data_IF_424539224689
#
_entry.id   IF_424539224689
#
_cell.length_a   1.000
_cell.length_b   1.000
_cell.length_c   1.000
_cell.angle_alpha   90.00
_cell.angle_beta   90.00
_cell.angle_gamma   90.00
#
_symmetry.space_group_name_H-M   'P 1'
#
loop_
_entity.id
_entity.type
_entity.pdbx_description
1 polymer ?
#
# COMPACT_ATOMS: atom_id res chain seq x y z
N UNK A 1 -53.04 9.64 -40.97
CA UNK A 1 -54.39 10.55 -41.18
C UNK A 1 -53.91 12.10 -40.77
N UNK A 2 -53.33 13.07 -41.82
CA UNK A 2 -52.86 14.10 -41.51
C UNK A 2 -53.62 15.01 -41.57
N UNK A 3 -54.69 16.30 -41.30
CA UNK A 3 -55.17 17.05 -41.45
C UNK A 3 -54.66 17.62 -42.15
N UNK A 4 -55.00 18.11 -43.47
CA UNK A 4 -54.64 19.10 -43.93
C UNK A 4 -54.95 20.56 -43.06
N UNK A 5 -54.71 21.33 -42.68
CA UNK A 5 -55.11 23.06 -42.40
C UNK A 5 -54.76 23.81 -43.67
N UNK A 6 -55.63 23.42 -44.68
CA UNK A 6 -56.14 24.77 -45.53
C UNK A 6 -55.93 25.91 -44.79
N UNK A 7 -55.19 26.91 -44.92
CA UNK A 7 -54.79 28.48 -44.64
C UNK A 7 -55.62 29.13 -45.27
N UNK A 8 -56.47 30.11 -45.15
CA UNK A 8 -57.12 30.76 -46.03
C UNK A 8 -57.15 32.07 -45.33
N UNK A 9 -56.85 32.89 -46.68
CA UNK A 9 -56.50 34.66 -46.58
C UNK A 9 -57.77 35.26 -47.18
N UNK A 10 -57.57 36.27 -45.81
CA UNK A 10 -58.86 37.15 -46.18
C UNK A 10 -58.05 38.15 -47.26
N UNK A 11 -59.64 37.89 -48.30
CA UNK A 11 -59.21 39.62 -49.42
C UNK A 11 -59.84 40.92 -49.13
N UNK A 12 -59.06 42.17 -49.01
CA UNK A 12 -59.56 43.58 -48.83
C UNK A 12 -59.26 44.28 -49.58
N UNK A 13 -60.23 44.95 -49.99
CA UNK A 13 -60.26 46.66 -51.11
C UNK A 13 -59.06 46.95 -49.98
N UNK A 14 -58.77 48.07 -50.93
CA UNK A 14 -58.09 49.23 -50.48
C UNK A 14 -58.85 50.07 -49.59
N UNK A 15 -59.84 50.14 -49.40
CA UNK A 15 -61.28 50.54 -48.42
C UNK A 15 -61.50 49.70 -47.61
N UNK A 16 -61.15 48.70 -47.44
CA UNK A 16 -61.13 47.85 -46.19
C UNK A 16 -62.32 46.98 -46.57
N UNK A 17 -62.81 46.64 -47.20
CA UNK A 17 -64.33 45.81 -47.78
C UNK A 17 -63.67 44.45 -48.06
N UNK A 18 -64.80 43.62 -47.78
CA UNK A 18 -64.59 42.17 -47.77
C UNK A 18 -64.61 41.96 -49.24
N UNK A 19 -63.64 41.36 -49.87
CA UNK A 19 -63.82 41.10 -51.47
C UNK A 19 -63.85 39.93 -51.62
N UNK A 20 -63.09 38.93 -51.09
CA UNK A 20 -63.67 37.28 -50.77
C UNK A 20 -62.64 36.73 -49.87
N UNK A 21 -63.13 34.88 -49.94
CA UNK A 21 -62.06 34.28 -49.18
C UNK A 21 -60.95 33.47 -49.96
N UNK A 22 -59.91 34.31 -50.02
CA UNK A 22 -58.96 33.35 -50.88
C UNK A 22 -58.60 31.75 -50.37
N UNK A 23 -58.66 30.51 -50.73
CA UNK A 23 -58.93 29.41 -50.76
C UNK A 23 -57.59 28.83 -51.81
N UNK A 24 -57.28 27.84 -51.91
CA UNK A 24 -56.54 27.15 -52.91
C UNK A 24 -56.89 27.48 -54.23
N UNK A 25 -57.96 26.98 -54.54
CA UNK A 25 -58.36 27.49 -56.51
C UNK A 25 -58.98 28.57 -56.59
N UNK A 26 -58.86 29.50 -55.45
CA UNK A 26 -59.34 31.21 -55.53
C UNK A 26 -58.04 31.96 -55.52
N UNK A 27 -56.77 31.43 -55.20
CA UNK A 27 -55.45 31.89 -55.20
C UNK A 27 -55.19 32.21 -56.73
N UNK A 28 -55.39 31.10 -57.36
CA UNK A 28 -55.16 31.44 -59.08
C UNK A 28 -56.08 32.21 -59.63
N UNK A 29 -57.12 32.84 -59.48
CA UNK A 29 -58.05 33.89 -60.09
C UNK A 29 -57.71 35.18 -59.66
N UNK A 30 -56.69 35.38 -58.10
CA UNK A 30 -56.44 36.86 -57.61
C UNK A 30 -55.31 36.72 -58.12
N UNK A 31 -54.34 35.99 -58.49
CA UNK A 31 -52.61 36.19 -58.63
C UNK A 31 -53.06 36.06 -60.56
N UNK A 32 -52.64 37.58 -60.62
CA UNK A 32 -52.21 37.51 -62.14
C UNK A 32 -51.13 36.59 -62.60
N UNK A 33 -51.25 35.84 -64.01
CA UNK A 33 -50.41 35.28 -63.98
C UNK A 33 -48.45 35.34 -64.27
N UNK A 34 -48.32 37.16 -64.11
CA UNK A 34 -47.50 37.50 -63.96
C UNK A 34 -46.83 37.64 -62.27
N UNK A 35 -47.80 37.64 -62.00
CA UNK A 35 -47.58 37.40 -60.25
C UNK A 35 -47.24 35.93 -59.64
N UNK A 36 -47.91 35.24 -60.36
CA UNK A 36 -47.86 34.23 -60.25
C UNK A 36 -46.34 33.08 -60.40
N UNK A 37 -46.02 33.69 -61.82
CA UNK A 37 -44.19 33.81 -62.04
C UNK A 37 -43.68 34.14 -61.34
N UNK A 38 -44.09 35.11 -60.88
CA UNK A 38 -42.87 36.12 -59.57
C UNK A 38 -42.82 35.69 -58.37
N UNK A 39 -43.72 35.04 -57.68
CA UNK A 39 -43.59 34.00 -56.69
C UNK A 39 -43.08 32.72 -57.05
N UNK A 40 -43.12 32.16 -57.87
CA UNK A 40 -42.71 30.86 -57.70
C UNK A 40 -41.15 30.64 -58.49
N UNK A 41 -40.92 31.90 -59.22
CA UNK A 41 -39.50 32.31 -59.25
C UNK A 41 -38.67 32.67 -58.38
N UNK A 42 -39.11 33.30 -56.80
CA UNK A 42 -38.64 33.97 -56.14
C UNK A 42 -38.38 33.04 -54.76
N UNK A 43 -39.38 32.08 -54.47
CA UNK A 43 -39.65 31.21 -53.77
C UNK A 43 -38.37 29.78 -54.81
N UNK A 44 -38.22 29.50 -55.98
CA UNK A 44 -37.19 28.94 -56.50
C UNK A 44 -35.88 29.12 -56.23
N UNK A 45 -35.46 30.81 -56.18
CA UNK A 45 -34.31 31.33 -55.84
C UNK A 45 -34.14 31.07 -54.23
N UNK A 46 -34.83 31.30 -53.20
CA UNK A 46 -35.19 30.60 -52.14
C UNK A 46 -34.31 29.54 -51.95
N UNK A 47 -34.94 28.66 -52.17
CA UNK A 47 -34.99 27.27 -52.15
C UNK A 47 -33.30 26.56 -52.75
N UNK A 48 -32.63 27.29 -53.77
CA UNK A 48 -31.60 27.16 -54.74
C UNK A 48 -30.57 27.55 -53.16
N UNK A 49 -31.10 29.44 -52.74
CA UNK A 49 -29.79 29.69 -52.41
C UNK A 49 -29.84 28.60 -50.49
N UNK A 50 -31.06 28.69 -50.07
CA UNK A 50 -30.96 27.48 -48.99
C UNK A 50 -30.26 26.45 -49.09
N UNK A 51 -30.54 25.48 -50.48
CA UNK A 51 -29.71 24.62 -50.59
C UNK A 51 -28.44 24.50 -51.02
N UNK A 52 -28.30 25.69 -51.37
CA UNK A 52 -26.47 26.04 -51.25
C UNK A 52 -25.97 26.29 -49.96
N UNK A 53 -26.59 26.81 -48.98
CA UNK A 53 -25.77 27.94 -47.93
C UNK A 53 -26.16 25.91 -46.85
N UNK A 54 -27.16 24.96 -47.00
CA UNK A 54 -27.13 23.83 -46.24
C UNK A 54 -26.40 23.02 -46.87
N UNK A 55 -25.35 22.85 -48.31
CA UNK A 55 -24.69 22.23 -48.92
C UNK A 55 -23.21 23.01 -48.25
N UNK A 56 -23.09 24.28 -48.02
CA UNK A 56 -21.86 24.87 -47.64
C UNK A 56 -21.33 24.92 -46.27
N UNK A 57 -22.72 24.39 -45.37
CA UNK A 57 -22.44 24.45 -43.75
C UNK A 57 -21.85 22.61 -43.49
N UNK A 58 -23.09 21.73 -44.49
CA UNK A 58 -22.14 20.49 -44.68
C UNK A 58 -20.91 20.56 -44.85
N UNK A 59 -20.59 20.94 -45.80
CA UNK A 59 -19.53 20.67 -46.07
C UNK A 59 -18.63 20.97 -44.76
N UNK A 60 -18.37 22.52 -44.68
CA UNK A 60 -17.37 22.91 -43.37
C UNK A 60 -17.66 21.77 -42.26
N UNK A 61 -18.78 20.98 -41.75
CA UNK A 61 -19.06 20.58 -40.51
C UNK A 61 -18.50 19.16 -40.69
N UNK A 62 -18.36 18.54 -42.06
CA UNK A 62 -17.36 17.47 -41.87
C UNK A 62 -16.21 16.95 -41.80
N UNK A 63 -15.80 18.02 -41.92
CA UNK A 63 -13.68 17.55 -41.48
C UNK A 63 -13.84 18.25 -39.88
N UNK A 64 -14.78 19.12 -39.12
CA UNK A 64 -14.66 19.14 -37.68
C UNK A 64 -15.82 17.41 -37.13
N UNK A 65 -16.62 16.89 -37.59
CA UNK A 65 -17.20 15.51 -37.35
C UNK A 65 -15.94 15.18 -37.30
N UNK A 66 -14.84 14.96 -38.39
CA UNK A 66 -13.77 13.58 -38.80
C UNK A 66 -12.69 14.29 -37.34
N UNK A 67 -12.61 15.34 -37.39
CA UNK A 67 -11.30 16.09 -35.96
C UNK A 67 -11.35 15.44 -35.10
N UNK A 68 -13.20 15.37 -34.92
CA UNK A 68 -13.73 15.33 -33.19
C UNK A 68 -13.76 13.88 -32.62
N UNK A 69 -13.65 12.92 -34.23
CA UNK A 69 -13.90 11.68 -34.21
C UNK A 69 -12.54 10.88 -33.89
N UNK A 70 -11.62 11.35 -34.28
CA UNK A 70 -10.27 11.00 -34.30
C UNK A 70 -9.46 11.60 -32.94
N UNK A 71 -9.86 12.73 -32.05
CA UNK A 71 -9.59 12.99 -30.93
C UNK A 71 -10.07 12.44 -29.72
N UNK A 72 -11.78 11.61 -30.24
CA UNK A 72 -12.67 11.07 -29.18
C UNK A 72 -11.66 9.35 -29.02
N UNK A 73 -11.58 9.02 -30.14
CA UNK A 73 -10.37 7.92 -30.46
C UNK A 73 -9.00 7.92 -29.89
N UNK A 74 -8.70 8.65 -29.87
CA UNK A 74 -7.40 8.86 -29.17
C UNK A 74 -7.49 8.98 -27.63
N UNK A 75 -8.70 9.67 -26.91
CA UNK A 75 -9.06 9.91 -25.68
C UNK A 75 -9.43 8.60 -25.21
N UNK A 76 -9.88 7.49 -26.22
CA UNK A 76 -10.32 6.78 -25.47
C UNK A 76 -9.21 5.59 -25.49
N UNK A 77 -7.92 5.42 -26.30
CA UNK A 77 -7.13 4.97 -26.40
C UNK A 77 -6.21 5.07 -24.95
N UNK A 78 -5.55 6.21 -25.08
CA UNK A 78 -5.58 6.90 -23.90
C UNK A 78 -5.87 6.92 -22.28
N UNK A 79 -7.15 6.36 -22.30
CA UNK A 79 -8.08 5.83 -21.09
C UNK A 79 -7.70 4.42 -21.33
N UNK A 80 -8.00 3.92 -21.89
CA UNK A 80 -7.98 2.28 -21.65
C UNK A 80 -6.15 1.77 -21.23
N UNK A 81 -5.17 2.92 -21.52
CA UNK A 81 -4.07 2.56 -21.68
C UNK A 81 -3.62 3.19 -19.90
N UNK A 82 -4.03 4.04 -19.68
CA UNK A 82 -4.28 4.81 -18.07
C UNK A 82 -4.42 3.43 -17.58
N UNK A 83 -5.79 3.02 -17.72
CA UNK A 83 -6.58 1.89 -16.74
C UNK A 83 -6.01 0.57 -16.69
N UNK A 84 -5.16 -0.06 -17.68
CA UNK A 84 -3.74 -0.85 -17.53
C UNK A 84 -2.93 -0.66 -16.52
N UNK A 85 -1.98 0.75 -17.18
CA UNK A 85 -1.12 0.70 -16.01
C UNK A 85 -1.96 0.83 -14.57
N UNK A 86 -2.90 1.36 -14.32
CA UNK A 86 -3.03 1.64 -13.11
C UNK A 86 -3.65 0.63 -12.23
N UNK A 87 -4.36 -0.26 -12.98
CA UNK A 87 -4.51 -1.70 -12.77
C UNK A 87 -2.93 -2.65 -12.25
N UNK A 88 -2.40 -2.22 -13.39
CA UNK A 88 -0.92 -3.13 -13.35
C UNK A 88 -0.42 -2.70 -11.97
N UNK A 89 -0.19 -1.60 -11.54
CA UNK A 89 0.47 -0.56 -10.22
C UNK A 89 0.33 -1.55 -9.04
N UNK A 90 -1.34 -1.15 -9.46
CA UNK A 90 -2.58 -1.80 -8.03
C UNK A 90 -2.18 -3.08 -7.76
N UNK A 91 -1.87 -3.95 -8.84
CA UNK A 91 -1.70 -5.21 -8.83
C UNK A 91 -0.20 -5.50 -7.67
N UNK A 92 0.71 -5.39 -8.55
CA UNK A 92 2.18 -5.21 -8.32
C UNK A 92 2.35 -4.09 -6.95
N UNK A 93 1.35 -3.29 -6.64
CA UNK A 93 1.67 -2.68 -5.17
C UNK A 93 0.93 -3.68 -4.17
N UNK A 94 0.00 -4.99 -4.49
CA UNK A 94 -0.77 -5.45 -3.82
C UNK A 94 -0.14 -6.85 -3.66
N UNK A 95 0.51 -7.35 -4.47
CA UNK A 95 1.21 -8.35 -4.41
C UNK A 95 2.62 -7.93 -3.56
N UNK A 96 3.40 -6.75 -3.46
CA UNK A 96 4.46 -6.49 -3.13
C UNK A 96 4.27 -5.99 -1.33
N UNK A 97 3.16 -5.31 -0.97
CA UNK A 97 2.75 -5.23 0.34
C UNK A 97 2.14 -6.41 0.55
N UNK A 98 1.63 -7.83 0.36
CA UNK A 98 1.20 -8.84 0.70
C UNK A 98 2.63 -10.28 1.13
N UNK A 99 3.39 -9.70 0.59
CA UNK A 99 4.77 -10.44 0.67
C UNK A 99 5.51 -9.88 1.78
N UNK A 100 5.93 -8.39 1.90
CA UNK A 100 5.87 -7.68 2.88
C UNK A 100 5.31 -7.86 4.36
N UNK A 101 3.97 -8.20 4.32
CA UNK A 101 3.48 -8.52 5.43
C UNK A 101 3.44 -9.95 6.02
N UNK A 102 3.41 -11.03 4.85
CA UNK A 102 3.91 -12.30 5.25
C UNK A 102 5.13 -12.77 5.62
N UNK A 103 6.46 -11.13 5.10
CA UNK A 103 7.67 -11.53 5.66
C UNK A 103 7.58 -11.50 6.97
N UNK A 104 6.77 -9.98 7.51
CA UNK A 104 6.30 -9.31 8.79
C UNK A 104 6.13 -10.55 9.48
N UNK A 105 4.89 -10.95 9.16
CA UNK A 105 3.84 -12.13 10.21
C UNK A 105 5.49 -13.24 10.84
N UNK A 106 5.87 -14.01 9.21
CA UNK A 106 7.09 -14.53 9.86
C UNK A 106 8.07 -14.59 10.66
N UNK A 107 8.38 -13.05 11.15
CA UNK A 107 9.50 -12.89 11.66
C UNK A 107 8.79 -12.56 12.87
N UNK A 108 8.25 -12.14 13.12
CA UNK A 108 7.10 -12.16 14.25
C UNK A 108 6.75 -13.42 15.01
N UNK A 109 6.51 -14.56 14.34
CA UNK A 109 6.36 -15.84 14.88
C UNK A 109 8.17 -16.53 15.00
N UNK A 110 8.53 -16.13 14.18
CA UNK A 110 10.27 -16.56 14.72
C UNK A 110 10.56 -15.50 16.10
N UNK A 111 10.73 -14.49 16.22
CA UNK A 111 10.99 -14.10 17.63
C UNK A 111 9.75 -14.15 18.43
N UNK A 112 8.55 -14.67 18.23
CA UNK A 112 8.24 -15.10 19.30
C UNK A 112 7.65 -16.89 20.02
N UNK A 113 8.72 -17.45 18.65
CA UNK A 113 8.81 -18.55 19.40
C UNK A 113 10.71 -19.09 20.06
N UNK A 114 11.22 -17.94 19.83
CA UNK A 114 12.70 -18.30 20.59
C UNK A 114 12.19 -17.69 22.39
N UNK A 115 12.88 -18.94 23.13
CA UNK A 115 12.41 -18.77 24.24
C UNK A 115 13.78 -18.01 25.04
N UNK A 116 13.54 -16.47 24.61
CA UNK A 116 14.65 -15.86 25.51
C UNK A 116 13.96 -14.37 25.39
N UNK A 117 14.31 -13.29 25.75
CA UNK A 117 14.19 -12.32 25.55
C UNK A 117 15.02 -11.86 24.42
N UNK A 118 14.08 -10.51 23.39
CA UNK A 118 14.97 -10.14 22.50
C UNK A 118 14.27 -8.46 22.25
N UNK A 119 15.63 -8.04 22.31
CA UNK A 119 15.57 -6.61 22.01
C UNK A 119 16.11 -6.02 20.49
N UNK A 120 15.77 -5.16 20.39
CA UNK A 120 16.29 -4.23 19.52
C UNK A 120 16.45 -2.66 19.59
N UNK A 121 18.07 -2.30 19.80
CA UNK A 121 18.50 -0.92 20.03
C UNK A 121 19.33 0.06 19.32
N UNK A 122 19.27 1.03 19.39
CA UNK A 122 19.37 1.73 18.22
C UNK A 122 20.96 2.26 18.52
N UNK A 123 21.55 2.67 17.62
CA UNK A 123 23.26 3.30 18.30
C UNK A 123 23.15 4.33 19.21
N UNK A 124 22.35 4.57 20.16
CA UNK A 124 22.49 5.37 20.75
C UNK A 124 22.03 5.14 22.35
N UNK A 125 21.54 3.51 22.09
CA UNK A 125 21.24 2.44 23.23
C UNK A 125 19.80 3.08 23.56
N UNK A 126 18.87 3.31 22.90
CA UNK A 126 17.29 3.60 23.21
C UNK A 126 17.05 1.97 22.60
N UNK A 127 15.98 1.87 23.47
CA UNK A 127 14.96 0.49 22.79
C UNK A 127 14.26 0.94 21.68
N UNK A 128 14.17 0.43 20.58
CA UNK A 128 13.63 0.18 18.96
C UNK A 128 12.39 -0.58 19.22
N UNK A 129 12.07 -1.48 20.12
CA UNK A 129 11.40 -2.52 20.41
C UNK A 129 11.97 -3.81 20.79
N UNK A 130 10.98 -4.95 21.54
CA UNK A 130 11.09 -6.07 21.84
C UNK A 130 9.73 -6.93 21.59
N UNK A 131 10.61 -8.06 21.53
CA UNK A 131 10.14 -9.46 21.34
C UNK A 131 8.24 -9.63 22.38
N UNK A 132 7.44 -10.21 22.01
CA UNK A 132 6.45 -10.21 22.88
C UNK A 132 6.47 -11.08 24.21
N UNK A 133 7.59 -11.85 24.10
CA UNK A 133 8.12 -12.98 25.43
C UNK A 133 9.05 -12.04 26.16
N UNK A 134 9.89 -11.13 25.88
CA UNK A 134 9.93 -9.80 27.26
C UNK A 134 9.23 -9.15 27.65
N UNK A 135 8.34 -8.53 26.79
CA UNK A 135 7.15 -7.85 27.22
C UNK A 135 6.33 -8.42 28.46
N UNK A 136 5.82 -9.84 28.18
CA UNK A 136 5.45 -10.75 29.17
C UNK A 136 6.22 -10.59 30.26
N UNK A 137 7.05 -11.22 30.03
CA UNK A 137 8.66 -11.42 31.39
C UNK A 137 8.71 -10.47 32.47
N UNK A 138 8.28 -9.51 31.56
CA UNK A 138 8.67 -7.85 32.49
C UNK A 138 7.18 -7.19 32.79
N UNK A 139 6.02 -8.03 32.68
CA UNK A 139 5.08 -7.02 32.36
C UNK A 139 4.52 -6.14 32.10
N UNK A 140 5.13 -5.53 31.07
CA UNK A 140 4.98 -4.16 30.24
C UNK A 140 4.89 -4.47 28.71
N UNK A 141 4.01 -3.43 28.87
CA UNK A 141 3.52 -3.63 27.47
C UNK A 141 4.38 -2.88 26.50
N UNK A 142 4.69 -3.50 25.14
CA UNK A 142 5.95 -3.37 24.32
C UNK A 142 6.13 -1.40 24.17
N UNK A 143 5.31 -1.06 24.02
CA UNK A 143 5.34 0.45 23.67
C UNK A 143 5.95 1.40 24.81
N UNK A 144 5.86 0.79 26.34
CA UNK A 144 6.81 1.68 27.24
C UNK A 144 7.97 1.81 26.90
N UNK A 145 8.56 0.25 26.24
CA UNK A 145 9.85 0.19 25.96
C UNK A 145 10.60 0.82 24.69
N UNK A 146 9.54 1.30 23.67
CA UNK A 146 10.54 2.00 22.95
C UNK A 146 10.72 3.51 23.30
N UNK A 147 11.84 4.23 23.18
CA UNK A 147 12.50 5.17 23.15
C UNK A 147 13.14 5.25 24.59
N UNK A 148 13.02 4.03 25.54
CA UNK A 148 13.66 4.00 26.63
C UNK A 148 14.88 3.94 26.72
N UNK A 149 15.91 4.15 27.44
CA UNK A 149 17.68 3.78 27.83
C UNK A 149 17.64 2.36 28.03
N UNK A 150 18.66 2.16 27.86
CA UNK A 150 19.41 0.98 28.30
C UNK A 150 19.65 1.07 29.89
N UNK A 151 19.04 0.26 31.07
CA UNK A 151 18.84 0.01 32.04
C UNK A 151 17.50 0.86 32.82
N UNK A 152 16.47 1.30 31.99
CA UNK A 152 15.68 1.78 33.09
C UNK A 152 14.71 0.70 33.64
N UNK A 153 14.78 -0.75 33.48
CA UNK A 153 14.21 -1.68 34.08
C UNK A 153 15.22 -2.18 35.80
N UNK A 154 15.65 -0.97 35.89
CA UNK A 154 16.91 -1.54 37.23
C UNK A 154 17.65 -2.89 36.50
N UNK A 155 18.14 -3.57 35.17
CA UNK A 155 18.49 -4.66 34.73
C UNK A 155 19.65 -4.21 35.18
N UNK A 156 20.26 -6.05 35.65
CA UNK A 156 21.56 -5.66 36.43
C UNK A 156 23.01 -5.07 35.38
N UNK A 157 23.76 -4.55 36.39
CA UNK A 157 24.87 -3.52 35.99
C UNK A 157 25.75 -4.35 34.75
N UNK A 158 26.18 -5.14 34.73
CA UNK A 158 26.55 -6.45 34.04
C UNK A 158 26.17 -6.19 32.55
N UNK A 159 24.54 -6.41 32.31
CA UNK A 159 24.05 -5.95 31.23
C UNK A 159 24.36 -4.56 30.31
N UNK A 160 24.07 -3.82 31.21
CA UNK A 160 24.36 -2.35 30.60
C UNK A 160 25.65 -1.91 30.01
N UNK A 161 27.08 -2.64 30.96
CA UNK A 161 28.40 -2.14 30.95
C UNK A 161 28.81 -3.12 29.59
N UNK A 162 28.36 -4.64 29.11
CA UNK A 162 28.44 -5.44 28.47
C UNK A 162 27.66 -4.41 27.26
N UNK A 163 26.54 -4.06 26.72
CA UNK A 163 25.95 -3.28 26.06
C UNK A 163 26.65 -1.96 25.57
N UNK A 164 27.17 -1.46 26.89
CA UNK A 164 27.50 -0.08 26.74
C UNK A 164 29.00 0.11 25.97
N UNK A 165 29.57 -1.23 26.07
CA UNK A 165 31.33 -1.47 25.46
C UNK A 165 31.20 -2.22 24.21
N UNK A 166 29.96 -2.84 24.07
CA UNK A 166 29.51 -3.42 22.86
C UNK A 166 28.94 -2.02 22.08
N UNK A 167 28.39 -1.39 21.77
CA UNK A 167 27.74 -0.13 21.16
C UNK A 167 28.91 0.63 20.72
N UNK A 168 29.78 1.04 21.90
CA UNK A 168 31.05 1.45 21.32
C UNK A 168 32.40 0.82 20.82
N UNK A 169 32.02 -0.89 20.80
CA UNK A 169 32.92 -1.76 19.74
C UNK A 169 32.53 -1.15 18.32
N UNK A 170 34.02 -1.56 17.90
CA UNK A 170 33.88 -1.19 16.05
C UNK A 170 32.69 -2.99 16.14
N UNK A 171 32.94 -4.07 16.67
CA UNK A 171 32.73 -5.25 16.29
C UNK A 171 31.05 -5.49 15.82
N UNK A 172 30.86 -6.20 14.76
CA UNK A 172 29.69 -6.50 14.38
C UNK A 172 28.44 -7.27 15.26
N UNK A 173 29.27 -8.36 15.88
CA UNK A 173 28.50 -9.33 17.44
C UNK A 173 29.33 -9.81 18.18
N UNK A 174 28.79 -9.75 19.61
CA UNK A 174 29.78 -9.85 20.77
C UNK A 174 28.70 -11.01 21.30
N UNK A 175 29.02 -12.03 22.46
CA UNK A 175 28.00 -12.73 23.32
C UNK A 175 28.63 -12.94 24.41
N UNK A 176 28.12 -13.05 25.93
CA UNK A 176 28.63 -12.79 27.52
C UNK A 176 27.76 -13.26 27.85
N UNK A 177 27.98 -14.39 29.02
CA UNK A 177 27.39 -15.14 29.75
C UNK A 177 27.24 -14.51 31.00
N UNK A 178 26.34 -14.00 31.94
CA UNK A 178 25.58 -13.06 32.87
C UNK A 178 25.43 -13.80 33.85
N UNK A 179 25.41 -13.37 35.23
CA UNK A 179 25.03 -13.92 36.49
C UNK A 179 23.93 -13.10 36.81
N UNK A 180 22.82 -13.31 37.05
CA UNK A 180 21.36 -12.51 37.63
C UNK A 180 21.15 -13.07 39.37
N UNK A 181 21.62 -12.55 39.95
CA UNK A 181 21.36 -12.55 41.37
C UNK A 181 19.70 -12.38 41.59
N UNK A 182 18.97 -13.49 41.45
CA UNK A 182 17.30 -12.77 41.59
C UNK A 182 16.81 -13.38 43.13
N UNK A 183 16.70 -12.53 44.00
CA UNK A 183 15.70 -12.69 45.29
C UNK A 183 15.99 -14.20 45.90
N UNK A 184 17.67 -14.52 46.30
CA UNK A 184 18.41 -15.71 46.55
C UNK A 184 18.47 -16.94 45.66
N UNK A 185 18.33 -16.77 44.08
CA UNK A 185 18.77 -17.94 43.34
C UNK A 185 19.71 -17.29 42.16
N UNK A 186 20.67 -17.64 41.53
CA UNK A 186 21.66 -17.22 41.32
C UNK A 186 21.06 -17.71 39.61
N UNK A 187 20.62 -16.56 38.46
CA UNK A 187 20.39 -17.25 37.19
C UNK A 187 21.28 -16.89 36.25
N UNK A 188 21.46 -18.00 35.09
CA UNK A 188 22.70 -17.60 34.38
C UNK A 188 21.95 -17.01 32.95
N UNK A 189 22.50 -15.81 32.53
CA UNK A 189 21.43 -15.47 31.47
C UNK A 189 22.72 -15.36 29.89
N UNK A 190 22.78 -16.16 28.84
CA UNK A 190 23.22 -15.64 27.68
C UNK A 190 22.71 -14.57 27.10
N UNK A 191 23.65 -12.94 26.66
CA UNK A 191 23.43 -12.12 26.05
C UNK A 191 24.65 -12.37 25.04
N UNK A 192 23.13 -12.16 23.68
CA UNK A 192 24.13 -12.32 22.19
C UNK A 192 23.22 -10.90 21.93
N UNK A 193 24.73 -10.05 21.34
CA UNK A 193 24.41 -9.10 20.72
C UNK A 193 24.89 -9.19 19.36
N UNK A 194 24.08 -8.52 18.32
CA UNK A 194 24.63 -8.16 16.86
C UNK A 194 24.26 -7.00 16.27
N UNK A 195 24.81 -6.11 15.82
CA UNK A 195 25.13 -5.10 14.83
C UNK A 195 24.41 -4.90 13.76
N UNK A 196 23.05 -4.40 13.01
CA UNK A 196 23.32 -4.44 11.71
C UNK A 196 22.41 -3.42 11.40
N UNK A 197 22.15 -3.00 10.16
CA UNK A 197 22.17 -1.67 9.22
C UNK A 197 23.16 -1.15 9.30
N UNK A 198 24.50 -1.51 8.71
CA UNK A 198 25.46 -0.82 9.16
C UNK A 198 26.16 -0.16 10.78
N UNK A 199 25.68 -0.80 11.76
CA UNK A 199 25.71 -0.64 13.05
C UNK A 199 25.08 0.60 13.77
N UNK A 200 23.75 1.10 12.76
CA UNK A 200 22.76 2.37 13.35
C UNK A 200 21.82 1.68 14.25
N UNK A 201 21.44 0.16 14.48
CA UNK A 201 20.75 -0.56 15.00
C UNK A 201 21.45 -1.91 15.41
N UNK A 202 21.18 -2.76 16.83
CA UNK A 202 21.74 -3.57 17.34
C UNK A 202 20.46 -4.64 18.06
N UNK A 203 20.52 -5.90 17.43
CA UNK A 203 19.72 -6.65 18.72
C UNK A 203 20.57 -7.56 19.21
N UNK A 204 19.65 -7.96 20.38
CA UNK A 204 20.16 -8.18 21.52
C UNK A 204 18.88 -9.04 22.07
N UNK A 205 19.78 -10.72 22.28
CA UNK A 205 19.03 -11.69 22.82
C UNK A 205 19.59 -12.28 23.94
N UNK A 206 18.77 -12.09 24.79
CA UNK A 206 18.88 -12.82 26.31
C UNK A 206 17.97 -14.15 26.36
N UNK A 207 18.86 -14.85 26.61
CA UNK A 207 18.66 -16.68 27.06
C UNK A 207 19.12 -17.11 28.49
N UNK A 208 17.46 -17.47 28.98
CA UNK A 208 18.14 -18.53 30.50
C UNK A 208 18.54 -19.79 30.02
N UNK A 209 19.47 -19.81 30.74
CA UNK A 209 20.67 -21.03 30.58
C UNK A 209 20.78 -21.69 31.93
N UNK A 210 20.35 -20.76 32.63
CA UNK A 210 20.32 -22.16 34.35
C UNK A 210 20.07 -23.46 34.11
N UNK A 211 19.01 -24.01 33.63
CA UNK A 211 19.11 -25.20 33.81
C UNK A 211 20.44 -25.61 33.34
N UNK A 212 20.97 -25.62 31.70
CA UNK A 212 22.09 -25.93 30.97
C UNK A 212 23.05 -25.67 32.01
N UNK A 213 23.34 -24.83 32.80
CA UNK A 213 24.12 -24.39 33.51
C UNK A 213 24.35 -25.52 34.60
N UNK A 214 23.23 -25.61 35.18
CA UNK A 214 23.25 -26.89 36.03
C UNK A 214 23.74 -27.79 36.08
N UNK A 215 23.18 -28.39 34.60
CA UNK A 215 22.71 -29.97 34.25
C UNK A 215 24.79 -30.06 33.96
N UNK A 216 25.44 -29.04 33.29
CA UNK A 216 27.02 -28.74 32.68
C UNK A 216 27.68 -29.18 34.43
N UNK A 217 27.20 -28.05 35.69
CA UNK A 217 28.17 -27.94 36.61
C UNK A 217 27.68 -29.72 37.72
N UNK A 218 26.52 -30.37 37.38
CA UNK A 218 26.18 -31.51 37.95
C UNK A 218 26.88 -33.04 36.86
N UNK A 219 27.21 -32.46 35.80
CA UNK A 219 27.87 -33.53 34.54
C UNK A 219 29.20 -33.56 35.31
N UNK A 220 30.06 -32.18 35.25
CA UNK A 220 31.46 -32.01 36.03
C UNK A 220 31.47 -32.82 37.19
N UNK A 221 30.53 -32.33 38.03
CA UNK A 221 30.59 -33.22 39.52
C UNK A 221 30.77 -34.42 39.92
N UNK A 222 29.70 -35.30 38.67
CA UNK A 222 29.72 -36.45 38.53
C UNK A 222 31.29 -37.47 38.07
N UNK A 223 31.64 -36.58 36.71
CA UNK A 223 33.04 -36.81 35.93
C UNK A 223 34.02 -37.31 37.61
N UNK A 224 33.96 -35.93 38.24
CA UNK A 224 35.39 -36.12 39.28
C UNK A 224 35.19 -37.44 40.48
N UNK A 225 33.47 -37.38 40.20
CA UNK A 225 33.27 -38.55 41.67
C UNK A 225 33.84 -40.07 40.83
N UNK A 226 33.30 -40.30 39.50
CA UNK A 226 33.71 -40.65 38.89
C UNK A 226 35.43 -41.74 38.82
N UNK A 227 35.77 -40.26 38.15
CA UNK A 227 36.95 -40.28 38.55
C UNK A 227 38.06 -40.71 39.74
N UNK A 228 37.63 -39.64 40.70
CA UNK A 228 38.42 -40.21 42.32
C UNK A 228 37.95 -41.70 42.35
N UNK A 229 37.07 -42.31 42.16
CA UNK A 229 36.68 -43.93 42.50
C UNK A 229 37.27 -44.55 41.62
N UNK A 230 37.04 -44.39 40.18
CA UNK A 230 38.25 -45.41 39.37
C UNK A 230 39.72 -44.99 40.07
N UNK A 231 40.04 -44.06 40.41
CA UNK A 231 41.81 -43.86 40.73
C UNK A 231 41.99 -44.92 42.37
N UNK A 232 40.82 -44.86 42.92
CA UNK A 232 40.82 -45.43 44.46
C UNK A 232 40.56 -47.17 43.87
N UNK A 233 39.96 -47.64 42.93
CA UNK A 233 39.92 -49.06 42.38
C UNK A 233 40.78 -49.51 41.98
N UNK A 234 41.92 -48.74 41.36
CA UNK A 234 42.82 -49.15 40.35
C UNK A 234 44.16 -49.03 41.56
N UNK A 235 44.34 -48.46 42.32
CA UNK A 235 44.90 -48.61 43.14
C UNK A 235 44.76 -49.69 44.54
N UNK A 236 44.05 -49.84 44.71
CA UNK A 236 43.56 -51.23 45.89
C UNK A 236 43.86 -52.29 44.75
N UNK A 237 43.41 -52.53 43.69
CA UNK A 237 43.75 -53.44 42.92
C UNK A 237 45.18 -54.04 42.59
N UNK A 238 46.09 -52.65 42.58
CA UNK A 238 47.41 -52.75 42.15
C UNK A 238 48.11 -53.29 43.69
N UNK A 239 47.53 -52.86 44.58
CA UNK A 239 48.04 -53.27 46.41
C UNK A 239 47.81 -54.86 46.46
N UNK A 240 46.77 -55.23 45.91
CA UNK A 240 46.45 -56.79 46.52
C UNK A 240 47.21 -58.06 45.41
N UNK A 241 47.80 -57.76 44.31
CA UNK A 241 48.83 -58.29 43.53
C UNK A 241 50.03 -58.37 43.66
#
# INVERSE_FOLDING_TARGET
MEQQQLAQVLETGDIGELLGIINQPNLLTTLDSTQMCRIIKGLGQVVEQQTAQLNQVNQQLQPEITNCKQAQEKWQQGDHQLEYQFQKQTTELSEANHQLRQAKEQLEAVLDAVPGAVSWISADGRYLGVNRHLAQSLQLPPETFVGQELGFLQSSPQFVDFMGQFLACGDSGSSQVVELKVKNSSRYYLIAAQKYHKGAATVCVGIDITEHKQAELALQQLNQELELRVEQRTSDLQNVN
#
